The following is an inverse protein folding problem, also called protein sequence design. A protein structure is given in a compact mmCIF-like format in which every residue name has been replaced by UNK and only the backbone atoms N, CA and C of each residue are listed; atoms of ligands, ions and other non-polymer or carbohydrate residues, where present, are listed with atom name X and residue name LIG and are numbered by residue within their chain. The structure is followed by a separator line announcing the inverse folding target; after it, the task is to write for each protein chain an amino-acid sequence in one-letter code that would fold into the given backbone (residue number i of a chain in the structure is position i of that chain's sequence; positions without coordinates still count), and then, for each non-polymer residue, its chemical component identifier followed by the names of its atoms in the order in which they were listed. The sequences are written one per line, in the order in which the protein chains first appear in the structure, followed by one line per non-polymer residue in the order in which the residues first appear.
data_IF_507048889062
#
_entry.id   IF_507048889062
#
_cell.length_a   1.000
_cell.length_b   1.000
_cell.length_c   1.000
_cell.angle_alpha   90.00
_cell.angle_beta   90.00
_cell.angle_gamma   90.00
#
_symmetry.space_group_name_H-M   'P 1'
#
loop_
_entity.id
_entity.type
_entity.pdbx_description
1 polymer ?
#
# COMPACT_ATOMS: atom_id res chain seq x y z
N UNK A 1 1.83 -21.07 23.57
CA UNK A 1 3.30 -22.65 23.75
C UNK A 1 4.45 -21.72 22.71
N UNK A 2 5.21 -21.32 23.92
CA UNK A 2 6.54 -20.90 24.00
C UNK A 2 7.96 -21.25 23.05
N UNK A 3 8.32 -20.83 21.97
CA UNK A 3 9.22 -21.71 20.92
C UNK A 3 10.54 -21.37 22.35
N UNK A 4 11.09 -22.37 22.66
CA UNK A 4 12.23 -22.66 23.25
C UNK A 4 13.58 -22.29 22.17
N UNK A 5 14.08 -21.37 22.24
CA UNK A 5 14.98 -20.71 21.17
C UNK A 5 17.23 -21.09 21.84
N UNK A 6 17.38 -22.44 22.53
CA UNK A 6 18.11 -22.70 22.47
C UNK A 6 18.61 -23.94 21.55
N UNK A 7 18.22 -24.24 20.51
CA UNK A 7 18.20 -25.35 19.88
C UNK A 7 18.04 -24.40 18.13
N UNK A 8 18.55 -23.19 18.46
CA UNK A 8 18.38 -22.26 17.12
C UNK A 8 20.30 -22.46 16.29
N UNK A 9 21.17 -22.65 17.07
CA UNK A 9 22.44 -23.20 16.65
C UNK A 9 23.12 -24.35 16.00
N UNK A 10 23.02 -24.58 14.59
CA UNK A 10 23.68 -25.39 13.53
C UNK A 10 22.68 -25.64 12.72
N UNK A 11 21.92 -24.68 11.87
CA UNK A 11 21.93 -25.19 10.23
C UNK A 11 22.63 -23.78 9.65
N UNK A 12 23.55 -24.69 8.32
CA UNK A 12 24.31 -23.90 8.23
C UNK A 12 23.76 -23.17 6.88
N UNK A 13 24.50 -21.85 6.32
CA UNK A 13 23.41 -21.06 5.54
C UNK A 13 23.08 -21.89 4.49
N UNK A 14 24.65 -22.72 4.21
CA UNK A 14 23.86 -23.87 2.81
C UNK A 14 22.92 -24.38 2.63
N UNK A 15 22.47 -25.03 4.44
CA UNK A 15 20.90 -25.98 4.55
C UNK A 15 20.25 -25.21 4.18
N UNK A 16 19.87 -23.24 5.22
CA UNK A 16 19.18 -22.62 4.84
C UNK A 16 18.79 -22.42 3.27
N UNK A 17 19.66 -22.73 2.84
CA UNK A 17 19.65 -21.80 1.25
C UNK A 17 19.00 -23.52 0.43
N UNK A 18 19.62 -24.27 1.01
CA UNK A 18 19.05 -25.99 0.27
C UNK A 18 17.26 -26.00 0.41
N UNK A 19 17.03 -25.83 1.66
CA UNK A 19 15.66 -25.61 2.13
C UNK A 19 14.76 -25.22 1.66
N UNK A 20 15.24 -23.70 1.01
CA UNK A 20 14.59 -22.47 0.81
C UNK A 20 14.20 -23.10 -0.83
N UNK A 21 14.99 -23.34 -1.57
CA UNK A 21 15.59 -23.64 -2.90
C UNK A 21 14.25 -24.52 -2.92
N UNK A 22 14.38 -25.84 -2.39
CA UNK A 22 13.11 -26.94 -2.10
C UNK A 22 11.71 -26.24 -1.70
N UNK A 23 11.53 -25.51 -0.88
CA UNK A 23 10.09 -24.66 -0.74
C UNK A 23 9.32 -24.10 -1.72
N UNK A 24 10.84 -23.38 -2.71
CA UNK A 24 10.46 -22.48 -3.60
C UNK A 24 11.08 -22.90 -4.97
N UNK A 25 10.48 -23.41 -5.84
CA UNK A 25 11.46 -24.31 -6.70
C UNK A 25 11.72 -23.45 -7.93
N UNK A 26 10.57 -22.81 -7.92
CA UNK A 26 9.94 -21.64 -9.14
C UNK A 26 10.95 -20.43 -9.04
N UNK A 27 11.57 -20.36 -8.06
CA UNK A 27 12.47 -19.40 -7.95
C UNK A 27 14.19 -19.08 -8.64
N UNK A 28 14.17 -20.46 -8.91
CA UNK A 28 15.60 -21.11 -9.88
C UNK A 28 15.43 -20.40 -11.27
N UNK A 29 14.04 -19.78 -11.76
CA UNK A 29 14.26 -19.46 -12.79
C UNK A 29 13.87 -17.85 -12.96
N UNK A 30 14.17 -17.59 -11.94
CA UNK A 30 14.66 -15.82 -11.24
C UNK A 30 13.34 -15.21 -10.80
N UNK A 31 13.56 -14.31 -9.85
CA UNK A 31 12.74 -13.46 -9.14
C UNK A 31 12.78 -12.14 -9.12
N UNK A 32 11.60 -11.51 -9.09
CA UNK A 32 12.02 -10.07 -8.92
C UNK A 32 11.50 -9.59 -7.54
N UNK A 33 11.83 -8.11 -6.65
CA UNK A 33 11.11 -7.78 -5.46
C UNK A 33 9.85 -6.98 -6.18
N UNK A 34 8.87 -6.97 -5.73
CA UNK A 34 7.97 -5.93 -6.20
C UNK A 34 6.67 -5.53 -5.10
N UNK A 35 5.87 -4.96 -4.92
CA UNK A 35 4.92 -3.87 -3.50
C UNK A 35 3.93 -3.60 -4.66
N UNK A 36 2.60 -3.77 -4.20
CA UNK A 36 1.08 -2.95 -4.49
C UNK A 36 0.96 -2.13 -3.45
N UNK A 37 0.75 -0.62 -3.49
CA UNK A 37 0.26 0.31 -2.59
C UNK A 37 -1.13 0.94 -3.07
N UNK A 38 -1.87 1.03 -2.41
CA UNK A 38 -3.41 2.15 -2.10
C UNK A 38 -2.93 2.92 -1.74
N UNK A 39 -3.34 4.15 -1.88
CA UNK A 39 -3.50 5.75 -1.39
C UNK A 39 -5.28 6.16 -1.59
N UNK A 40 -5.46 6.69 -0.74
CA UNK A 40 -6.75 7.59 -1.10
C UNK A 40 -6.79 8.74 0.40
N UNK A 41 -7.85 9.50 0.24
CA UNK A 41 -8.31 10.06 1.66
C UNK A 41 -8.84 9.42 2.70
N UNK A 42 -9.26 10.05 3.75
CA UNK A 42 -9.54 8.87 5.15
C UNK A 42 -11.12 9.83 5.38
N UNK A 43 -11.60 10.79 3.90
CA UNK A 43 -13.21 11.38 4.63
C UNK A 43 -13.40 12.11 5.41
N UNK A 44 -12.12 12.40 6.48
CA UNK A 44 -11.90 13.29 7.62
C UNK A 44 -10.55 14.11 7.14
N UNK A 45 -10.31 15.19 8.74
CA UNK A 45 -9.32 16.31 8.29
C UNK A 45 -9.32 16.46 9.82
N UNK A 46 -8.15 16.94 10.04
CA UNK A 46 -7.30 17.51 11.53
C UNK A 46 -7.47 18.78 11.68
N UNK A 47 -8.03 19.69 12.58
CA UNK A 47 -8.37 21.03 12.87
C UNK A 47 -8.00 21.23 14.39
N UNK A 48 -7.60 22.23 14.22
CA UNK A 48 -7.19 22.96 15.86
C UNK A 48 -8.59 23.69 16.39
N UNK A 49 -9.15 24.37 15.22
CA UNK A 49 -10.71 24.76 15.57
C UNK A 49 -11.36 24.34 16.20
N UNK A 50 -11.42 22.82 16.72
CA UNK A 50 -12.45 22.48 17.06
C UNK A 50 -11.81 22.29 18.60
N UNK A 51 -12.22 22.46 20.20
CA UNK A 51 -11.92 22.74 21.34
C UNK A 51 -13.09 22.42 22.23
N UNK A 52 -13.46 21.05 22.06
CA UNK A 52 -15.08 20.79 22.38
C UNK A 52 -16.22 21.83 22.44
N UNK A 53 -15.92 22.63 22.18
CA UNK A 53 -16.96 23.95 21.36
C UNK A 53 -16.57 24.39 20.12
N UNK A 54 -17.31 24.83 19.04
CA UNK A 54 -17.34 25.60 18.14
C UNK A 54 -18.10 26.86 17.86
N UNK A 55 -17.66 27.55 17.51
CA UNK A 55 -18.26 29.23 17.47
C UNK A 55 -19.03 29.52 18.56
N UNK A 56 -18.81 28.88 20.01
CA UNK A 56 -19.41 29.09 21.05
C UNK A 56 -20.18 28.04 21.50
N UNK A 57 -20.65 27.45 20.58
CA UNK A 57 -21.59 26.07 20.56
C UNK A 57 -21.01 24.80 21.54
N UNK A 58 -21.76 24.07 22.16
CA UNK A 58 -21.29 22.65 22.63
C UNK A 58 -21.18 22.05 21.44
N UNK A 59 -20.31 20.95 20.78
CA UNK A 59 -20.28 20.07 20.08
C UNK A 59 -19.98 18.67 20.31
N UNK A 60 -20.11 18.30 21.55
CA UNK A 60 -19.78 17.12 21.75
C UNK A 60 -21.28 16.24 21.94
N UNK A 61 -22.02 16.09 21.00
CA UNK A 61 -23.26 15.49 20.37
C UNK A 61 -23.00 15.23 19.14
N UNK A 62 -22.29 16.07 18.65
CA UNK A 62 -22.21 15.86 16.88
C UNK A 62 -21.31 14.70 16.41
N UNK A 63 -22.07 13.67 16.24
CA UNK A 63 -21.73 12.31 15.26
C UNK A 63 -20.11 12.40 14.51
N UNK A 64 -20.12 13.50 13.75
CA UNK A 64 -19.19 13.86 12.61
C UNK A 64 -17.74 14.18 13.17
N UNK A 65 -17.61 14.46 14.34
CA UNK A 65 -16.36 15.50 15.22
C UNK A 65 -15.85 14.25 16.35
N UNK A 66 -14.39 14.17 16.03
CA UNK A 66 -13.52 13.48 17.14
C UNK A 66 -13.01 15.01 17.81
N UNK A 67 -12.39 14.12 18.75
CA UNK A 67 -11.64 15.55 19.52
C UNK A 67 -10.36 16.36 18.69
N UNK A 68 -10.25 15.97 17.62
CA UNK A 68 -9.51 17.13 16.80
C UNK A 68 -9.44 16.30 15.33
N UNK A 69 -10.80 15.74 14.84
CA UNK A 69 -10.99 15.54 13.44
C UNK A 69 -12.40 15.91 12.82
N UNK A 70 -12.92 16.56 11.97
CA UNK A 70 -13.78 16.69 11.24
C UNK A 70 -13.91 15.69 10.01
N UNK A 71 -14.94 14.88 9.86
CA UNK A 71 -15.19 14.10 9.00
C UNK A 71 -16.73 14.41 8.50
N UNK A 72 -16.44 14.78 6.82
CA UNK A 72 -17.27 15.67 5.43
C UNK A 72 -17.40 14.26 4.39
N UNK A 73 -16.92 13.02 4.90
CA UNK A 73 -17.59 12.08 4.19
C UNK A 73 -17.42 10.89 5.02
N UNK A 74 -18.57 9.73 5.05
CA UNK A 74 -18.71 8.40 5.54
C UNK A 74 -17.58 7.65 5.13
N UNK A 75 -16.94 7.31 6.37
CA UNK A 75 -15.55 5.71 6.09
C UNK A 75 -16.56 4.76 5.06
N UNK A 76 -17.92 4.70 5.77
CA UNK A 76 -18.90 3.39 4.72
C UNK A 76 -18.41 3.51 3.35
N UNK A 77 -18.56 4.87 2.93
CA UNK A 77 -18.25 5.35 1.61
C UNK A 77 -16.98 4.91 0.92
N UNK A 78 -15.97 5.16 1.62
CA UNK A 78 -15.13 4.40 1.68
C UNK A 78 -14.23 3.23 1.83
N UNK A 79 -15.40 2.49 2.07
CA UNK A 79 -15.06 1.13 2.68
C UNK A 79 -14.32 -0.11 1.39
N UNK A 80 -14.63 0.82 -0.04
CA UNK A 80 -13.76 -0.18 -0.88
C UNK A 80 -12.31 -0.55 -0.95
N UNK A 81 -11.92 0.95 0.15
CA UNK A 81 -10.35 0.72 0.14
C UNK A 81 -9.67 -0.87 0.97
N UNK A 82 -10.81 -0.88 2.06
CA UNK A 82 -10.27 -2.37 2.24
C UNK A 82 -10.43 -3.26 1.91
N UNK A 83 -11.46 -3.49 1.19
CA UNK A 83 -11.84 -4.38 0.34
C UNK A 83 -10.70 -4.64 -1.10
N UNK A 84 -10.58 -3.34 -1.05
CA UNK A 84 -8.81 -3.83 -2.48
C UNK A 84 -7.88 -4.06 -1.91
N UNK A 85 -7.51 -3.31 -0.19
CA UNK A 85 -6.04 -3.96 0.99
C UNK A 85 -5.97 -5.51 0.47
N UNK A 86 -7.48 -6.31 1.08
CA UNK A 86 -7.75 -7.55 1.06
C UNK A 86 -7.36 -8.18 -0.27
N UNK A 87 -7.91 -7.88 -1.21
CA UNK A 87 -7.66 -8.30 -2.52
C UNK A 87 -6.17 -8.53 -2.69
N UNK A 88 -5.34 -7.77 -2.81
CA UNK A 88 -3.74 -7.27 -3.13
C UNK A 88 -3.06 -8.14 -1.89
N UNK A 89 -3.60 -8.33 -0.58
CA UNK A 89 -3.23 -9.21 0.27
C UNK A 89 -3.47 -10.90 -0.64
N UNK A 90 -4.65 -10.84 -0.81
CA UNK A 90 -4.87 -12.58 -1.34
C UNK A 90 -3.76 -13.02 -2.68
N UNK A 91 -3.80 -11.92 -3.66
CA UNK A 91 -3.11 -12.19 -4.98
C UNK A 91 -1.66 -12.23 -4.45
N UNK A 92 -1.04 -11.63 -3.86
CA UNK A 92 0.44 -11.54 -3.04
C UNK A 92 0.53 -12.86 -2.68
N UNK A 93 -0.58 -13.09 -1.44
CA UNK A 93 -0.04 -14.33 -0.93
C UNK A 93 -0.32 -15.74 -1.08
N UNK A 94 -0.89 -15.74 -2.65
CA UNK A 94 -1.01 -16.74 -3.26
C UNK A 94 0.12 -16.86 -4.66
N UNK A 95 0.61 -15.59 -5.08
CA UNK A 95 1.97 -15.61 -6.09
C UNK A 95 3.28 -14.95 -5.63
N UNK A 96 3.41 -14.91 -4.49
CA UNK A 96 4.24 -14.00 -3.74
C UNK A 96 4.80 -14.89 -2.48
N UNK A 97 6.15 -14.74 -2.72
CA UNK A 97 6.59 -14.71 -0.59
C UNK A 97 6.88 -13.54 -0.21
N UNK A 98 6.50 -13.76 1.34
CA UNK A 98 6.56 -12.67 2.25
C UNK A 98 7.90 -12.05 2.12
N UNK A 99 8.56 -11.06 1.70
CA UNK A 99 10.03 -10.56 2.25
C UNK A 99 10.05 -8.95 2.72
N UNK A 100 9.90 -8.94 4.31
CA UNK A 100 9.67 -7.67 5.13
C UNK A 100 8.34 -7.01 4.77
N UNK A 101 8.64 -5.40 4.21
CA UNK A 101 7.48 -5.15 3.71
C UNK A 101 6.87 -5.09 2.02
N UNK A 102 8.20 -6.04 1.39
CA UNK A 102 7.69 -6.36 0.15
C UNK A 102 7.26 -7.71 -0.33
N UNK A 103 7.50 -8.13 -1.64
CA UNK A 103 7.16 -9.45 -2.04
C UNK A 103 7.97 -10.12 -3.01
N UNK A 104 8.67 -11.03 -2.86
CA UNK A 104 9.63 -11.80 -4.10
C UNK A 104 8.36 -12.22 -4.66
N UNK A 105 8.34 -12.01 -6.12
CA UNK A 105 7.63 -12.67 -6.99
C UNK A 105 8.43 -13.85 -7.88
N UNK A 106 7.80 -14.52 -8.06
CA UNK A 106 8.85 -15.53 -9.07
C UNK A 106 8.55 -15.62 -10.82
N UNK A 107 9.20 -15.76 -11.41
CA UNK A 107 9.29 -14.62 -13.18
C UNK A 107 8.24 -15.51 -13.63
N UNK A 108 8.07 -16.60 -13.95
CA UNK A 108 7.43 -17.42 -14.16
C UNK A 108 5.52 -16.89 -13.67
N UNK A 109 5.30 -16.43 -12.75
CA UNK A 109 4.35 -15.80 -12.14
C UNK A 109 3.78 -14.36 -12.51
N UNK A 110 5.04 -13.81 -12.83
CA UNK A 110 4.69 -12.45 -13.62
C UNK A 110 3.84 -12.11 -14.32
N UNK A 111 3.13 -12.28 -15.32
CA UNK A 111 2.02 -12.39 -16.03
C UNK A 111 0.50 -12.31 -15.51
N UNK A 112 0.74 -13.72 -14.73
CA UNK A 112 -0.70 -13.86 -13.99
C UNK A 112 -0.66 -12.84 -12.82
N UNK A 113 0.49 -12.27 -12.23
CA UNK A 113 0.56 -11.41 -10.88
C UNK A 113 -0.05 -9.77 -11.54
N UNK A 114 0.21 -9.47 -12.69
CA UNK A 114 0.27 -8.37 -13.91
C UNK A 114 -1.46 -8.32 -13.63
N UNK A 115 -1.75 -9.87 -14.55
CA UNK A 115 -3.39 -9.39 -14.64
C UNK A 115 -4.38 -9.37 -13.91
N UNK A 116 -3.93 -9.92 -12.63
CA UNK A 116 -4.54 -9.79 -11.20
C UNK A 116 -4.12 -8.23 -10.50
N UNK A 117 -3.25 -7.79 -10.69
CA UNK A 117 -2.74 -6.29 -10.36
C UNK A 117 -3.95 -5.24 -11.63
N UNK A 118 -3.82 -5.63 -12.66
CA UNK A 118 -4.62 -4.91 -13.37
C UNK A 118 -6.31 -4.90 -13.02
N UNK A 119 -6.70 -6.46 -12.74
CA UNK A 119 -8.32 -6.13 -11.69
C UNK A 119 -8.56 -5.58 -10.77
N UNK A 120 -7.48 -5.68 -10.23
CA UNK A 120 -7.68 -4.91 -8.80
C UNK A 120 -7.44 -3.40 -8.95
N UNK A 121 -6.96 -3.01 -10.05
CA UNK A 121 -6.80 -2.16 -10.34
C UNK A 121 -8.35 -1.30 -11.20
N UNK A 122 -8.79 -1.93 -11.77
CA UNK A 122 -10.35 -1.84 -12.23
C UNK A 122 -11.39 -1.51 -11.20
N UNK A 123 -11.27 -2.65 -10.42
CA UNK A 123 -12.08 -2.28 -9.01
C UNK A 123 -12.10 -1.23 -7.86
N UNK A 124 -10.40 -1.03 -8.24
CA UNK A 124 -9.97 0.18 -7.12
C UNK A 124 -10.89 1.43 -7.79
N UNK A 125 -10.83 1.74 -9.34
CA UNK A 125 -11.21 2.84 -10.33
C UNK A 125 -12.71 2.57 -9.80
N UNK A 126 -13.48 1.91 -10.17
CA UNK A 126 -14.76 1.51 -10.31
C UNK A 126 -15.37 2.09 -8.56
N UNK A 127 -14.32 1.95 -7.53
CA UNK A 127 -14.94 1.89 -6.01
C UNK A 127 -14.92 3.55 -5.84
N UNK A 128 -13.76 4.27 -6.57
CA UNK A 128 -13.79 5.70 -6.67
C UNK A 128 -14.54 6.45 -7.51
N UNK A 129 -14.99 5.77 -8.73
CA UNK A 129 -16.12 6.32 -9.48
C UNK A 129 -17.33 6.40 -8.76
N UNK A 130 -18.13 5.64 -7.92
CA UNK A 130 -19.37 5.64 -7.74
C UNK A 130 -18.65 6.23 -6.69
N UNK A 131 -17.81 7.15 -5.43
CA UNK A 131 -17.96 7.62 -4.49
C UNK A 131 -18.26 9.21 -5.28
N UNK A 132 -17.53 9.26 -6.49
CA UNK A 132 -17.08 10.99 -6.59
C UNK A 132 -18.27 10.98 -7.69
N UNK A 133 -18.91 10.18 -7.96
CA UNK A 133 -20.82 10.53 -8.56
C UNK A 133 -21.24 10.84 -7.87
N UNK A 134 -21.30 9.91 -6.10
CA UNK A 134 -21.96 10.51 -5.20
C UNK A 134 -21.71 11.39 -4.14
N UNK A 135 -20.49 12.06 -4.89
CA UNK A 135 -19.85 13.41 -4.04
C UNK A 135 -20.57 13.62 -3.09
N UNK A 136 -21.08 15.35 -3.93
CA UNK A 136 -22.41 15.78 -2.95
C UNK A 136 -22.83 15.59 -2.03
N UNK A 137 -23.93 14.20 -2.27
CA UNK A 137 -24.86 13.43 -1.81
C UNK A 137 -24.04 12.79 -0.26
N UNK A 138 -22.71 12.74 -0.65
CA UNK A 138 -21.96 12.35 0.51
C UNK A 138 -21.60 13.06 2.03
N UNK A 139 -21.70 14.69 1.28
CA UNK A 139 -21.75 15.61 2.07
C UNK A 139 -22.41 16.19 2.81
N UNK A 140 -23.57 16.12 1.55
CA UNK A 140 -24.79 16.81 2.60
C UNK A 140 -25.54 15.90 3.79
N UNK A 141 -24.81 14.20 3.30
CA UNK A 141 -25.30 13.16 4.15
C UNK A 141 -24.80 13.31 5.81
N UNK A 142 -23.23 14.02 5.44
CA UNK A 142 -22.66 14.39 6.67
C UNK A 142 -22.90 15.61 7.67
N UNK A 143 -23.13 16.61 6.42
CA UNK A 143 -23.98 18.13 7.40
C UNK A 143 -25.40 17.82 7.79
N UNK A 144 -26.07 16.72 7.18
CA UNK A 144 -27.57 16.32 7.76
C UNK A 144 -27.48 15.80 9.62
N UNK A 145 -26.09 15.12 9.22
CA UNK A 145 -26.03 14.63 10.27
C UNK A 145 -24.90 15.04 11.54
N UNK A 146 -24.95 16.42 11.57
CA UNK A 146 -24.22 17.65 12.29
C UNK A 146 -24.53 18.51 11.87
N UNK A 147 -25.87 19.18 12.15
CA UNK A 147 -26.23 20.65 11.08
C UNK A 147 -25.10 21.82 11.55
N UNK A 148 -24.47 21.39 12.95
CA UNK A 148 -24.08 22.13 13.46
C UNK A 148 -22.61 22.85 12.79
N UNK A 149 -22.17 21.52 12.46
CA UNK A 149 -20.72 21.58 12.35
C UNK A 149 -21.17 21.94 10.35
N UNK A 150 -21.94 22.03 9.55
CA UNK A 150 -21.97 22.19 8.51
C UNK A 150 -21.36 23.30 7.77
N UNK A 151 -20.97 24.75 8.61
CA UNK A 151 -20.01 25.42 7.92
C UNK A 151 -18.32 24.88 7.87
N UNK A 152 -18.01 24.03 8.83
CA UNK A 152 -16.66 23.31 9.08
C UNK A 152 -16.09 22.35 8.32
N UNK A 153 -17.42 22.32 7.74
CA UNK A 153 -17.39 20.30 6.91
C UNK A 153 -17.25 21.32 5.77
N UNK A 154 -18.05 22.40 5.42
CA UNK A 154 -17.50 23.09 3.95
C UNK A 154 -16.34 23.84 3.95
N UNK A 155 -15.67 24.00 4.83
CA UNK A 155 -14.57 25.00 5.12
C UNK A 155 -13.02 23.57 4.99
N UNK A 156 -13.56 22.45 5.32
CA UNK A 156 -12.55 21.40 5.75
C UNK A 156 -12.54 20.80 4.33
N UNK A 157 -13.73 20.17 3.83
CA UNK A 157 -13.71 18.96 2.79
C UNK A 157 -12.96 19.54 1.60
N UNK A 158 -12.49 18.12 0.92
CA UNK A 158 -11.54 18.37 -0.26
C UNK A 158 -12.10 19.46 -1.39
N UNK A 159 -11.90 19.87 -2.47
CA UNK A 159 -12.56 20.11 -3.87
C UNK A 159 -12.30 18.55 -4.50
N UNK A 160 -13.68 18.49 -5.14
CA UNK A 160 -13.91 17.18 -6.04
C UNK A 160 -12.57 16.74 -6.73
N UNK A 161 -11.93 17.58 -7.21
CA UNK A 161 -10.87 17.23 -8.06
C UNK A 161 -9.45 17.15 -7.18
N UNK A 162 -9.44 17.63 -6.18
CA UNK A 162 -8.28 16.88 -4.74
C UNK A 162 -8.74 15.70 -4.17
N UNK A 163 -10.12 15.68 -4.42
CA UNK A 163 -10.43 14.13 -3.94
C UNK A 163 -10.20 13.29 -4.31
N UNK A 164 -10.01 13.14 -6.17
CA UNK A 164 -9.68 12.21 -7.10
C UNK A 164 -8.45 11.95 -6.95
N UNK A 165 -7.69 13.18 -7.09
CA UNK A 165 -5.80 13.11 -7.17
C UNK A 165 -5.82 12.51 -5.83
N UNK A 166 -6.17 12.07 -4.44
CA UNK A 166 -5.71 11.82 -3.66
C UNK A 166 -5.60 10.24 -3.76
N UNK A 167 -6.51 9.19 -4.35
CA UNK A 167 -6.65 8.33 -4.74
C UNK A 167 -5.34 7.76 -5.94
N UNK A 168 -4.42 6.43 -5.28
CA UNK A 168 -3.58 5.54 -6.29
C UNK A 168 -3.19 4.73 -6.07
N UNK A 169 -3.40 4.39 -7.09
CA UNK A 169 -2.55 2.62 -7.43
C UNK A 169 -1.43 2.44 -7.78
N UNK A 170 -0.38 2.07 -7.09
CA UNK A 170 0.79 2.12 -7.72
C UNK A 170 1.18 0.60 -7.54
N UNK A 171 2.07 0.04 -8.47
CA UNK A 171 2.96 -1.24 -8.66
C UNK A 171 4.21 -0.91 -8.75
N UNK A 172 5.22 -1.06 -7.91
CA UNK A 172 6.66 -0.34 -7.52
C UNK A 172 7.34 -1.51 -8.94
N UNK A 173 8.22 -0.67 -9.43
CA UNK A 173 9.28 -1.43 -10.86
C UNK A 173 9.51 -2.62 -10.15
N UNK A 174 9.60 -3.81 -10.95
CA UNK A 174 10.28 -4.82 -10.65
C UNK A 174 11.62 -4.84 -10.62
N UNK A 175 12.34 -4.84 -9.38
CA UNK A 175 13.71 -5.24 -9.03
C UNK A 175 13.93 -6.59 -9.15
N UNK A 176 15.36 -6.97 -9.94
CA UNK A 176 15.74 -8.09 -10.36
C UNK A 176 15.75 -8.79 -8.47
N UNK A 177 15.42 -9.98 -8.04
CA UNK A 177 16.29 -10.99 -6.72
C UNK A 177 17.16 -12.30 -7.10
N UNK A 178 17.97 -11.53 -6.37
CA UNK A 178 19.38 -12.91 -6.81
C UNK A 178 19.59 -13.25 -5.45
N UNK A 179 19.12 -14.29 -4.90
CA UNK A 179 19.32 -14.88 -3.48
C UNK A 179 21.11 -15.42 -3.35
N UNK A 180 21.03 -14.43 -2.01
CA UNK A 180 22.80 -14.54 -1.88
C UNK A 180 22.98 -15.71 -0.99
N UNK A 181 23.87 -16.50 -1.56
CA UNK A 181 24.27 -17.50 -0.11
C UNK A 181 25.64 -16.78 0.66
N UNK A 182 25.30 -16.31 1.52
CA UNK A 182 26.57 -15.19 2.36
C UNK A 182 27.55 -16.18 2.99
N UNK A 183 28.98 -15.86 2.78
CA UNK A 183 29.88 -16.48 3.52
C UNK A 183 30.87 -15.23 3.60
N UNK A 184 31.03 -14.34 4.45
CA UNK A 184 32.05 -13.81 5.07
C UNK A 184 31.92 -12.19 4.60
N UNK A 185 32.57 -11.72 5.48
CA UNK A 185 32.58 -10.01 6.30
C UNK A 185 32.86 -8.52 4.92
N UNK A 186 32.90 -9.33 3.51
CA UNK A 186 33.54 -8.40 2.74
C UNK A 186 32.39 -7.32 1.89
N UNK A 187 30.74 -7.97 2.44
CA UNK A 187 29.84 -7.79 1.53
C UNK A 187 29.21 -6.10 1.54
N UNK A 188 30.46 -4.76 2.37
CA UNK A 188 29.69 -3.71 1.81
C UNK A 188 30.26 -3.08 0.61
N UNK A 189 31.46 -3.77 0.14
CA UNK A 189 32.57 -3.05 -1.39
C UNK A 189 31.62 -3.88 -2.07
N UNK A 190 31.05 -5.30 -1.84
CA UNK A 190 30.73 -5.33 -3.39
C UNK A 190 29.33 -4.85 -3.61
N UNK A 191 28.10 -4.78 -2.31
CA UNK A 191 27.24 -4.08 -2.60
C UNK A 191 27.24 -2.76 -3.85
N UNK A 192 28.27 -1.76 -2.98
CA UNK A 192 28.03 -0.36 -3.75
C UNK A 192 28.36 -0.50 -4.96
N UNK A 193 29.29 -1.47 -5.42
CA UNK A 193 29.82 -1.47 -7.01
C UNK A 193 28.98 -2.36 -7.86
N UNK A 194 28.55 -3.35 -7.43
CA UNK A 194 27.73 -4.26 -8.29
C UNK A 194 25.95 -3.87 -8.35
N UNK A 195 25.76 -2.69 -7.25
CA UNK A 195 23.76 -2.10 -7.57
C UNK A 195 24.22 -1.08 -8.28
N UNK A 196 25.61 -0.28 -8.35
CA UNK A 196 25.90 0.80 -9.14
C UNK A 196 25.73 0.36 -10.67
N UNK A 197 26.61 -0.62 -11.01
CA UNK A 197 26.79 -1.15 -12.41
C UNK A 197 25.32 -1.82 -12.90
N UNK A 198 24.91 -2.57 -12.05
CA UNK A 198 22.74 -3.07 -12.30
C UNK A 198 22.07 -1.39 -12.52
N UNK A 199 22.23 -0.68 -11.68
CA UNK A 199 21.89 0.75 -12.53
C UNK A 199 21.92 1.60 -13.87
N UNK A 200 23.43 1.34 -13.99
CA UNK A 200 24.13 1.86 -14.78
C UNK A 200 23.56 1.22 -16.44
N UNK A 201 23.86 -0.16 -16.44
CA UNK A 201 23.27 -1.22 -16.94
C UNK A 201 21.76 -0.73 -17.47
N UNK A 202 21.04 -0.68 -16.74
CA UNK A 202 19.26 -0.79 -16.45
C UNK A 202 19.27 1.36 -17.48
N UNK A 203 19.86 1.88 -16.96
CA UNK A 203 20.09 3.10 -17.06
C UNK A 203 20.26 3.42 -19.11
N UNK A 204 21.48 2.67 -19.19
CA UNK A 204 21.73 2.84 -20.37
C UNK A 204 21.05 2.04 -21.69
N UNK A 205 20.43 1.05 -21.24
CA UNK A 205 19.24 0.38 -21.65
C UNK A 205 17.85 1.00 -21.95
N UNK A 206 17.58 2.56 -20.95
CA UNK A 206 16.59 3.16 -21.59
C UNK A 206 17.04 4.15 -22.87
N UNK A 207 17.97 4.72 -22.23
CA UNK A 207 19.02 5.66 -23.27
C UNK A 207 19.40 5.37 -24.80
N UNK A 208 19.12 3.92 -24.95
CA UNK A 208 19.49 3.12 -26.19
C UNK A 208 18.08 2.97 -26.91
N UNK A 209 16.60 3.34 -26.65
CA UNK A 209 15.36 3.42 -26.54
C UNK A 209 14.87 5.06 -26.71
N UNK A 210 15.86 6.12 -27.47
CA UNK A 210 15.53 7.30 -27.93
C UNK A 210 16.06 7.73 -28.67
#
# INVERSE_FOLDING_TARGET
MTLNTSMLNKVSAKQISENFAKSYPDLLEGAVITKIEISGCQGSRRTDKIDLSYDGDDITDQKSVSKSEVRWIDIKALSFKSTITSRISTLCSRLCIRYSNMWILPVSSMEEFLEGAQEIEREFQAGIQNVVDNYEMHIEAEKNRSPRMSSLIDQLKLTKDDFIKSFRFNIAHFIPFTPISVEGDETQDYYQEQLITDLAEEAMKVYEKI
#
